data_IF_009817355904
#
_entry.id   IF_009817355904
#
_cell.length_a   1.000
_cell.length_b   1.000
_cell.length_c   1.000
_cell.angle_alpha   90.00
_cell.angle_beta   90.00
_cell.angle_gamma   90.00
#
_symmetry.space_group_name_H-M   'P 1'
#
loop_
_entity.id
_entity.type
_entity.pdbx_description
1 polymer ?
#
# COMPACT_ATOMS: atom_id res chain seq x y z
N UNK A 1 36.64 66.01 -11.14
CA UNK A 1 35.71 66.86 -12.23
C UNK A 1 35.10 65.69 -12.85
N UNK A 2 33.97 66.07 -13.56
CA UNK A 2 32.69 66.03 -12.80
C UNK A 2 31.73 66.48 -13.98
N UNK A 3 30.63 65.65 -13.63
CA UNK A 3 29.36 66.04 -14.80
C UNK A 3 29.50 66.21 -16.43
N UNK A 4 28.32 66.07 -17.32
CA UNK A 4 27.08 65.71 -17.21
C UNK A 4 26.51 65.67 -18.10
N UNK A 5 25.87 65.15 -18.92
CA UNK A 5 24.42 64.61 -19.96
C UNK A 5 24.64 65.64 -21.03
N UNK A 6 23.72 65.44 -22.00
CA UNK A 6 23.17 64.10 -23.11
C UNK A 6 22.49 64.35 -24.05
N UNK A 7 22.02 63.61 -24.73
CA UNK A 7 21.16 63.84 -25.98
C UNK A 7 21.59 63.36 -27.40
N UNK A 8 20.84 62.40 -28.19
CA UNK A 8 20.79 62.97 -29.73
C UNK A 8 20.18 61.52 -30.20
N UNK A 9 19.06 61.27 -30.69
CA UNK A 9 18.19 60.14 -31.51
C UNK A 9 18.51 60.53 -33.31
N UNK A 10 18.53 58.82 -33.73
CA UNK A 10 19.21 59.32 -35.34
C UNK A 10 18.73 57.74 -35.33
N UNK A 11 17.57 58.00 -36.37
CA UNK A 11 16.57 56.40 -37.18
C UNK A 11 17.94 55.88 -38.39
N UNK A 12 17.60 54.41 -37.97
CA UNK A 12 18.17 53.59 -39.39
C UNK A 12 17.64 52.20 -39.21
N UNK A 13 16.16 52.26 -40.37
CA UNK A 13 15.75 50.79 -40.73
C UNK A 13 16.19 49.98 -41.58
N UNK A 14 15.40 48.84 -41.48
CA UNK A 14 16.41 47.59 -42.67
C UNK A 14 16.85 46.31 -42.38
N UNK A 15 16.37 45.22 -42.18
CA UNK A 15 16.00 44.49 -42.32
C UNK A 15 16.42 43.28 -41.47
N UNK A 16 15.44 42.60 -41.03
CA UNK A 16 15.88 41.06 -40.27
C UNK A 16 14.73 40.02 -40.04
N UNK A 17 14.73 39.45 -40.86
CA UNK A 17 13.97 38.13 -41.29
C UNK A 17 13.55 37.78 -39.79
N UNK A 18 12.59 37.33 -39.00
CA UNK A 18 11.81 36.89 -38.32
C UNK A 18 12.51 35.52 -37.66
N UNK A 19 12.87 35.56 -35.88
CA UNK A 19 13.53 34.51 -35.56
C UNK A 19 12.19 33.57 -35.06
N UNK A 20 13.37 32.30 -35.62
CA UNK A 20 13.17 30.92 -34.86
C UNK A 20 12.46 31.19 -33.25
N UNK A 21 11.23 31.24 -33.28
CA UNK A 21 10.60 30.72 -32.06
C UNK A 21 11.03 29.05 -31.67
N UNK A 22 12.09 28.53 -30.82
CA UNK A 22 11.88 27.11 -30.93
C UNK A 22 11.35 26.70 -29.89
N UNK A 23 9.87 26.23 -30.79
CA UNK A 23 8.86 25.92 -29.99
C UNK A 23 8.96 25.09 -28.61
N UNK A 24 8.18 25.17 -28.00
CA UNK A 24 8.01 24.62 -26.59
C UNK A 24 8.00 23.03 -27.45
N UNK A 25 9.13 22.07 -26.97
CA UNK A 25 9.15 20.62 -26.70
C UNK A 25 8.33 20.40 -25.72
N UNK A 26 6.66 20.12 -25.91
CA UNK A 26 6.21 19.52 -25.28
C UNK A 26 6.93 17.82 -24.76
N UNK A 27 7.59 18.00 -24.03
CA UNK A 27 8.47 16.89 -23.43
C UNK A 27 7.14 16.04 -22.81
N UNK A 28 7.23 14.49 -23.67
CA UNK A 28 6.53 13.63 -23.52
C UNK A 28 7.13 13.07 -22.05
N UNK A 29 5.51 12.98 -21.03
CA UNK A 29 5.81 12.95 -19.90
C UNK A 29 6.55 11.39 -20.21
N UNK A 30 7.72 11.05 -19.76
CA UNK A 30 8.19 10.10 -19.60
C UNK A 30 7.37 9.24 -18.00
N UNK A 31 7.43 7.93 -18.08
CA UNK A 31 6.64 6.95 -16.86
C UNK A 31 7.68 7.15 -15.87
N UNK A 32 7.08 7.68 -14.38
CA UNK A 32 8.53 7.75 -13.38
C UNK A 32 8.79 6.39 -13.24
N UNK A 33 10.02 5.82 -12.32
CA UNK A 33 10.17 4.75 -11.96
C UNK A 33 8.92 3.41 -11.26
N UNK A 34 8.74 4.74 -10.65
CA UNK A 34 6.85 4.10 -9.38
C UNK A 34 5.97 3.90 -10.21
N UNK A 35 5.44 4.72 -11.46
CA UNK A 35 4.37 4.29 -12.24
C UNK A 35 4.91 3.11 -13.10
N UNK A 36 6.12 2.92 -13.96
CA UNK A 36 6.51 1.83 -14.21
C UNK A 36 6.48 0.39 -13.28
N UNK A 37 6.30 0.49 -12.16
CA UNK A 37 6.35 -0.56 -11.09
C UNK A 37 4.79 -1.54 -11.52
N UNK A 38 3.62 -0.59 -11.02
CA UNK A 38 2.42 -0.41 -11.42
C UNK A 38 2.06 -1.45 -12.63
N UNK A 39 2.63 -1.13 -13.53
CA UNK A 39 2.50 -1.74 -15.04
C UNK A 39 3.16 -3.20 -15.00
N UNK A 40 4.33 -3.49 -13.87
CA UNK A 40 4.16 -4.78 -13.82
C UNK A 40 3.86 -5.65 -12.64
N UNK A 41 2.56 -4.87 -12.02
CA UNK A 41 1.78 -6.05 -11.68
C UNK A 41 0.70 -6.56 -12.08
N UNK A 42 -0.09 -7.22 -11.33
CA UNK A 42 -1.31 -7.65 -11.62
C UNK A 42 -2.23 -8.00 -10.44
N UNK A 43 -3.28 -6.88 -10.39
CA UNK A 43 -4.02 -7.13 -8.05
C UNK A 43 -5.12 -7.59 -8.61
N UNK A 44 -5.72 -9.03 -8.01
CA UNK A 44 -6.54 -9.34 -7.66
C UNK A 44 -7.37 -8.88 -6.33
N UNK A 45 -7.99 -8.74 -6.44
CA UNK A 45 -9.02 -8.63 -4.97
C UNK A 45 -9.78 -9.21 -4.69
N UNK A 46 -10.15 -10.16 -3.33
CA UNK A 46 -10.72 -10.81 -2.93
C UNK A 46 -11.55 -10.21 -1.99
N UNK A 47 -12.91 -9.12 -2.00
CA UNK A 47 -13.56 -9.21 -0.40
C UNK A 47 -14.64 -10.34 -0.46
N UNK A 48 -14.15 -10.35 1.12
CA UNK A 48 -15.31 -11.37 2.44
C UNK A 48 -16.15 -10.86 2.15
N UNK A 49 -17.15 -11.79 2.61
CA UNK A 49 -18.36 -11.97 2.76
C UNK A 49 -19.18 -11.67 4.10
N UNK A 50 -18.22 -11.58 4.72
CA UNK A 50 -18.88 -11.12 6.36
C UNK A 50 -18.21 -10.25 6.69
N UNK A 51 -17.14 -9.49 6.62
CA UNK A 51 -16.77 -8.06 7.34
C UNK A 51 -16.30 -7.40 5.56
N UNK A 52 -16.05 -7.83 4.86
CA UNK A 52 -15.95 -7.06 3.34
C UNK A 52 -14.56 -6.67 3.16
N UNK A 53 -13.92 -7.26 4.23
CA UNK A 53 -12.45 -7.25 4.00
C UNK A 53 -11.61 -7.66 2.83
N UNK A 54 -10.75 -7.17 2.58
CA UNK A 54 -9.96 -7.02 1.29
C UNK A 54 -8.82 -7.84 0.83
N UNK A 55 -8.68 -9.42 0.70
CA UNK A 55 -7.73 -9.52 0.28
C UNK A 55 -6.91 -9.63 -1.08
N UNK A 56 -5.53 -9.09 -1.32
CA UNK A 56 -4.96 -8.75 -2.03
C UNK A 56 -3.88 -9.85 -3.13
N UNK A 57 -4.31 -10.54 -4.17
CA UNK A 57 -3.23 -11.53 -4.38
C UNK A 57 -2.46 -10.77 -5.39
N UNK A 58 -1.18 -10.86 -5.58
CA UNK A 58 -0.36 -9.44 -6.38
C UNK A 58 0.62 -10.58 -7.08
N UNK A 59 0.32 -10.86 -8.15
CA UNK A 59 0.67 -11.31 -9.49
C UNK A 59 1.87 -10.28 -10.21
N UNK A 60 2.94 -10.97 -10.14
CA UNK A 60 4.42 -10.45 -11.12
C UNK A 60 4.26 -10.65 -12.21
N UNK A 61 3.80 -9.64 -13.38
CA UNK A 61 3.20 -9.92 -14.94
C UNK A 61 5.07 -10.55 -15.55
N UNK A 62 4.36 -11.55 -16.18
CA UNK A 62 5.21 -12.53 -17.22
C UNK A 62 5.84 -13.55 -16.31
N UNK A 63 5.56 -13.90 -15.16
CA UNK A 63 6.28 -14.70 -14.28
C UNK A 63 5.01 -15.42 -13.31
N UNK A 64 5.31 -16.83 -12.77
CA UNK A 64 4.63 -17.31 -11.93
C UNK A 64 4.38 -16.80 -10.25
N UNK A 65 5.30 -15.69 -9.98
CA UNK A 65 5.43 -15.17 -8.85
C UNK A 65 4.66 -14.26 -8.25
N UNK A 66 4.06 -14.90 -7.36
CA UNK A 66 2.90 -14.08 -6.26
C UNK A 66 3.36 -13.73 -4.82
N UNK A 67 2.67 -12.70 -4.28
CA UNK A 67 2.76 -12.08 -3.01
C UNK A 67 1.04 -12.35 -2.68
N UNK A 68 0.52 -12.90 -1.48
CA UNK A 68 -1.10 -12.32 -0.77
C UNK A 68 -0.76 -11.87 0.45
N UNK A 69 -1.15 -10.41 0.29
CA UNK A 69 -1.85 -9.55 1.56
C UNK A 69 -3.40 -9.90 1.67
N UNK A 70 -2.89 -10.20 3.47
CA UNK A 70 -4.29 -10.28 4.12
C UNK A 70 -4.95 -12.06 3.76
N UNK A 71 -4.61 -12.67 3.06
CA UNK A 71 -5.47 -13.79 3.31
C UNK A 71 -6.60 -14.28 4.39
N UNK A 72 -7.57 -13.92 4.69
CA UNK A 72 -8.61 -14.05 5.86
C UNK A 72 -9.32 -15.54 5.05
N UNK A 73 -10.72 -14.94 4.95
CA UNK A 73 -12.28 -15.78 5.16
C UNK A 73 -12.17 -15.93 3.31
N UNK A 74 -11.69 -15.45 2.45
CA UNK A 74 -12.22 -15.74 1.35
C UNK A 74 -10.64 -16.58 0.85
N UNK A 75 -10.12 -17.43 1.84
CA UNK A 75 -9.09 -18.37 1.69
C UNK A 75 -9.54 -19.00 0.36
N UNK A 76 -10.41 -20.13 -0.20
CA UNK A 76 -10.70 -20.91 -0.74
C UNK A 76 -10.76 -20.30 -2.00
N UNK A 77 -10.84 -18.83 -2.66
CA UNK A 77 -10.79 -17.51 -3.62
C UNK A 77 -9.86 -17.54 -3.88
N UNK A 78 -8.34 -17.49 -3.18
CA UNK A 78 -7.20 -17.46 -3.24
C UNK A 78 -6.84 -18.55 -3.78
N UNK A 79 -6.89 -19.50 -3.12
CA UNK A 79 -6.09 -20.91 -3.27
C UNK A 79 -6.72 -21.05 -4.65
N UNK A 80 -7.68 -21.33 -5.00
CA UNK A 80 -8.33 -21.69 -6.69
C UNK A 80 -7.55 -21.03 -7.63
N UNK A 81 -7.03 -19.62 -7.63
CA UNK A 81 -6.88 -18.67 -8.07
C UNK A 81 -5.36 -18.73 -8.62
N UNK A 82 -4.60 -19.22 -7.25
CA UNK A 82 -3.18 -19.87 -7.12
C UNK A 82 -3.25 -21.23 -8.02
N UNK A 83 -3.79 -22.15 -7.86
CA UNK A 83 -4.30 -23.15 -8.58
C UNK A 83 -4.07 -23.10 -10.00
N UNK A 84 -5.18 -22.29 -10.70
CA UNK A 84 -5.88 -22.19 -12.16
C UNK A 84 -4.61 -21.38 -12.79
N UNK A 85 -3.95 -20.51 -12.30
CA UNK A 85 -2.90 -19.43 -13.12
C UNK A 85 -1.77 -20.10 -12.73
N UNK A 86 -1.59 -21.26 -12.08
CA UNK A 86 -0.23 -21.91 -11.32
C UNK A 86 0.41 -21.21 -11.04
N UNK A 87 0.47 -20.43 -10.02
CA UNK A 87 0.92 -19.30 -10.01
C UNK A 87 1.86 -19.88 -8.19
N UNK A 88 3.36 -19.53 -8.11
CA UNK A 88 4.10 -19.58 -7.09
C UNK A 88 4.53 -18.39 -6.25
N UNK A 89 3.11 -18.86 -4.82
CA UNK A 89 3.40 -17.78 -3.56
C UNK A 89 4.86 -17.68 -3.19
N UNK A 90 4.98 -16.24 -3.12
CA UNK A 90 6.75 -16.25 -2.59
C UNK A 90 6.40 -15.91 -0.87
N UNK A 91 5.02 -15.03 -0.60
CA UNK A 91 5.04 -14.40 0.97
C UNK A 91 3.75 -14.55 1.06
N UNK A 92 3.37 -14.90 2.30
CA UNK A 92 2.12 -14.43 3.17
C UNK A 92 2.14 -13.13 3.68
N UNK A 93 1.56 -11.70 3.23
CA UNK A 93 1.98 -10.73 3.91
C UNK A 93 0.83 -10.09 5.02
N UNK A 94 0.80 -10.05 6.37
CA UNK A 94 -0.12 -9.82 7.37
C UNK A 94 -0.07 -8.38 7.58
N UNK A 95 -1.00 -7.75 7.17
CA UNK A 95 -0.92 -5.86 7.31
C UNK A 95 -1.19 -6.06 9.18
N UNK A 96 -1.55 -6.68 9.67
CA UNK A 96 -2.22 -6.67 10.97
C UNK A 96 -3.23 -8.31 11.77
N UNK A 97 -3.19 -8.47 12.63
CA UNK A 97 -3.60 -9.52 13.35
C UNK A 97 -5.25 -9.65 13.72
N UNK A 98 -5.97 -8.92 12.96
CA UNK A 98 -7.09 -9.12 13.52
C UNK A 98 -7.58 -10.44 12.30
N UNK A 99 -8.89 -11.16 12.71
CA UNK A 99 -9.42 -12.44 12.38
C UNK A 99 -9.65 -12.71 11.10
N UNK A 100 -10.36 -11.62 10.40
CA UNK A 100 -11.12 -11.20 9.15
C UNK A 100 -9.43 -10.98 7.91
N UNK A 101 -8.43 -10.97 8.09
CA UNK A 101 -7.06 -10.60 7.09
C UNK A 101 -6.08 -12.08 7.63
N UNK A 102 -5.87 -12.44 8.69
CA UNK A 102 -4.85 -13.45 9.25
C UNK A 102 -5.85 -15.65 9.40
N UNK A 103 -7.17 -14.96 9.01
CA UNK A 103 -8.25 -16.52 8.87
C UNK A 103 -7.84 -17.61 8.39
N UNK A 104 -7.34 -16.75 6.94
CA UNK A 104 -6.83 -18.16 6.12
C UNK A 104 -5.09 -18.21 6.15
N UNK A 105 -4.56 -17.76 6.81
CA UNK A 105 -3.02 -17.50 6.82
C UNK A 105 -2.15 -18.68 7.15
N UNK A 106 -2.80 -19.61 7.92
CA UNK A 106 -2.32 -20.77 8.67
C UNK A 106 -2.68 -21.93 7.46
N UNK A 107 -3.50 -22.02 7.03
CA UNK A 107 -3.83 -22.99 6.25
C UNK A 107 -2.92 -22.94 4.90
N UNK A 108 -2.95 -21.36 4.41
CA UNK A 108 -2.26 -21.18 2.99
C UNK A 108 -1.39 -21.32 3.01
N UNK A 109 -0.15 -21.30 4.21
CA UNK A 109 1.08 -21.76 4.74
C UNK A 109 1.53 -23.30 4.51
N UNK A 110 0.35 -23.28 5.10
CA UNK A 110 0.16 -25.49 5.00
C UNK A 110 0.64 -25.61 3.56
N UNK A 111 -0.28 -25.15 2.99
CA UNK A 111 -0.26 -25.74 1.66
C UNK A 111 0.88 -25.16 0.71
N UNK A 112 1.61 -23.81 0.77
CA UNK A 112 2.11 -23.34 -0.40
C UNK A 112 3.62 -23.27 0.29
N UNK A 113 3.85 -23.70 1.49
CA UNK A 113 5.18 -23.29 2.68
C UNK A 113 5.31 -21.99 2.14
N UNK A 114 5.07 -21.17 1.77
CA UNK A 114 5.51 -19.41 1.70
C UNK A 114 5.72 -19.06 2.96
N UNK A 115 6.99 -18.60 3.44
CA UNK A 115 6.92 -17.75 4.43
C UNK A 115 5.97 -16.61 5.28
N UNK A 116 5.24 -16.41 6.26
CA UNK A 116 4.42 -15.71 6.78
C UNK A 116 5.52 -14.36 6.93
N UNK A 117 5.23 -13.72 6.80
CA UNK A 117 5.64 -11.98 7.34
C UNK A 117 4.67 -11.15 7.74
N UNK A 118 4.92 -10.55 9.14
CA UNK A 118 3.76 -10.07 9.84
C UNK A 118 4.82 -9.35 10.81
N UNK A 119 4.34 -8.01 11.91
CA UNK A 119 4.77 -7.64 12.72
C UNK A 119 4.48 -8.26 13.86
N UNK A 120 5.99 -8.74 15.17
CA UNK A 120 5.38 -9.41 15.88
C UNK A 120 4.42 -8.98 17.23
N UNK A 121 4.31 -7.42 17.30
CA UNK A 121 3.56 -6.99 18.13
C UNK A 121 2.32 -7.48 18.01
N UNK A 122 1.45 -7.62 16.97
CA UNK A 122 0.08 -8.33 16.68
C UNK A 122 0.28 -9.51 17.26
N UNK A 123 1.03 -10.18 17.19
CA UNK A 123 0.71 -11.60 17.99
C UNK A 123 0.29 -11.93 19.02
N UNK A 124 -0.34 -10.84 20.07
CA UNK A 124 -0.48 -10.65 21.18
C UNK A 124 -2.26 -10.28 20.64
N UNK A 125 -2.63 -10.09 20.16
CA UNK A 125 -4.29 -9.94 19.87
C UNK A 125 -4.74 -11.06 19.27
N UNK A 126 -3.88 -11.95 18.87
CA UNK A 126 -4.47 -13.67 18.42
C UNK A 126 -4.65 -14.32 19.57
N UNK A 127 -6.19 -14.37 19.78
CA UNK A 127 -6.67 -15.54 20.79
C UNK A 127 -6.67 -16.67 19.68
N UNK A 128 -5.66 -17.46 19.53
CA UNK A 128 -5.84 -18.99 18.92
C UNK A 128 -7.19 -19.74 19.54
N UNK A 129 -7.57 -19.73 20.31
CA UNK A 129 -8.15 -20.58 20.98
C UNK A 129 -9.95 -19.78 20.89
N UNK A 130 -9.94 -18.78 21.20
CA UNK A 130 -11.26 -18.10 21.12
C UNK A 130 -12.18 -18.40 19.60
N UNK A 131 -10.96 -17.81 18.85
CA UNK A 131 -10.65 -17.39 17.32
C UNK A 131 -11.03 -18.70 16.82
N UNK A 132 -9.96 -19.94 17.03
CA UNK A 132 -10.97 -20.71 16.68
C UNK A 132 -12.17 -21.70 16.68
N UNK A 133 -12.69 -20.97 17.89
CA UNK A 133 -14.40 -21.78 18.24
C UNK A 133 -14.92 -20.88 17.48
N UNK A 134 -14.99 -19.79 16.63
CA UNK A 134 -15.82 -18.79 15.75
C UNK A 134 -16.15 -19.91 14.53
N UNK A 135 -17.72 -19.81 14.33
CA UNK A 135 -18.24 -20.41 13.21
C UNK A 135 -17.96 -20.40 11.71
N UNK A 136 -17.57 -19.44 11.88
CA UNK A 136 -16.76 -19.04 10.33
C UNK A 136 -15.41 -19.27 9.74
N UNK A 137 -14.61 -19.46 10.64
CA UNK A 137 -13.47 -19.56 11.05
C UNK A 137 -12.91 -20.27 9.48
N UNK A 138 -12.10 -20.29 8.52
CA UNK A 138 -11.49 -21.35 7.94
C UNK A 138 -10.66 -22.56 8.65
N UNK A 139 -11.29 -23.65 7.78
CA UNK A 139 -10.23 -25.02 8.04
C UNK A 139 -8.30 -24.39 8.17
N UNK A 140 -8.36 -25.33 8.93
CA UNK A 140 -6.87 -25.31 8.80
C UNK A 140 -6.25 -23.93 9.80
N UNK A 141 -7.07 -23.14 10.41
CA UNK A 141 -6.86 -22.32 11.60
C UNK A 141 -6.14 -22.60 12.75
N UNK A 142 -4.87 -22.16 12.62
CA UNK A 142 -4.12 -22.67 14.28
C UNK A 142 -2.96 -22.07 14.46
N UNK A 143 -2.13 -21.74 15.16
CA UNK A 143 -0.97 -20.97 15.91
C UNK A 143 -0.35 -21.32 14.48
N UNK A 144 0.83 -20.23 14.01
CA UNK A 144 1.66 -20.20 12.91
C UNK A 144 2.46 -18.96 13.85
N UNK A 145 4.17 -19.89 13.05
CA UNK A 145 5.52 -19.21 13.12
C UNK A 145 5.44 -17.41 12.36
N UNK A 146 6.12 -16.60 12.45
CA UNK A 146 6.31 -15.30 11.72
C UNK A 146 7.67 -16.07 11.12
N UNK A 147 7.95 -16.09 9.65
CA UNK A 147 8.82 -16.71 8.97
C UNK A 147 9.37 -15.08 8.62
N UNK A 148 8.67 -14.20 9.22
CA UNK A 148 9.80 -12.91 8.75
C UNK A 148 8.99 -11.78 9.26
N UNK A 149 9.78 -11.47 10.58
CA UNK A 149 9.07 -10.14 11.50
C UNK A 149 9.53 -8.89 10.82
N UNK A 150 8.38 -8.38 10.55
CA UNK A 150 8.04 -6.97 9.78
C UNK A 150 8.93 -5.93 10.99
N UNK A 151 9.34 -5.23 10.34
CA UNK A 151 9.77 -3.49 10.94
C UNK A 151 9.84 -2.32 10.23
N UNK A 152 9.54 -1.37 10.67
CA UNK A 152 9.32 0.06 9.98
C UNK A 152 10.63 0.32 9.31
N UNK A 153 10.30 0.27 7.77
CA UNK A 153 11.79 0.70 6.82
C UNK A 153 12.14 -0.10 6.25
N UNK A 154 11.63 -1.48 6.72
CA UNK A 154 12.33 -2.90 5.95
C UNK A 154 11.87 -2.96 4.43
N UNK A 155 13.14 -2.86 3.67
CA UNK A 155 12.30 -3.39 2.07
C UNK A 155 12.48 -5.09 1.99
N UNK A 156 11.39 -5.41 1.27
CA UNK A 156 11.58 -6.84 1.13
C UNK A 156 11.93 -6.80 -0.38
N UNK A 157 11.99 -8.05 -0.68
CA UNK A 157 12.30 -8.75 -2.22
C UNK A 157 11.46 -8.99 -2.84
N UNK A 158 10.53 -8.77 -3.71
CA UNK A 158 10.01 -9.32 -4.92
C UNK A 158 10.58 -9.60 -6.33
N UNK A 159 10.89 -10.93 -6.60
CA UNK A 159 11.55 -10.63 -8.23
C UNK A 159 12.62 -9.72 -8.48
N UNK A 160 12.24 -9.07 -9.48
CA UNK A 160 13.11 -7.63 -9.60
C UNK A 160 12.47 -6.69 -8.79
N UNK A 161 12.15 -6.54 -7.90
CA UNK A 161 10.91 -5.16 -6.98
C UNK A 161 11.64 -5.43 -5.79
N UNK A 162 10.46 -4.19 -5.31
CA UNK A 162 11.23 -3.98 -4.09
C UNK A 162 9.64 -3.39 -3.40
N UNK A 163 9.49 -3.61 -1.75
CA UNK A 163 8.20 -3.37 -1.25
C UNK A 163 8.58 -2.84 0.24
N UNK A 164 8.31 -1.56 0.31
CA UNK A 164 8.80 -0.76 1.38
C UNK A 164 7.63 -1.37 2.95
N UNK A 165 8.07 -1.89 3.69
CA UNK A 165 7.26 -2.03 4.67
C UNK A 165 7.22 -0.87 5.75
N UNK A 166 5.76 0.31 6.16
CA UNK A 166 5.77 0.90 6.53
C UNK A 166 4.66 0.28 8.20
N UNK A 167 5.77 0.57 9.50
CA UNK A 167 4.37 0.54 10.28
C UNK A 167 3.70 2.13 10.56
N UNK A 168 2.75 1.60 10.97
CA UNK A 168 1.50 2.26 11.11
C UNK A 168 0.51 1.88 12.10
N UNK A 169 1.04 1.88 13.70
CA UNK A 169 0.11 1.39 14.52
C UNK A 169 -0.64 2.08 15.03
N UNK A 170 -1.89 1.99 15.69
CA UNK A 170 -3.03 2.92 16.33
C UNK A 170 -4.64 2.16 15.78
N UNK A 171 -4.76 1.28 14.47
CA UNK A 171 -5.74 0.52 14.61
C UNK A 171 -4.94 -1.09 15.37
N UNK A 172 -4.09 -1.18 15.16
CA UNK A 172 -3.10 -2.55 16.39
C UNK A 172 -2.14 -2.13 16.63
N UNK A 173 -1.39 -2.51 17.83
CA UNK A 173 0.26 -2.05 17.69
C UNK A 173 0.79 -2.89 16.06
N UNK A 174 0.81 -3.70 16.08
CA UNK A 174 1.47 -4.35 14.86
C UNK A 174 1.01 -3.66 13.62
N UNK A 175 0.05 -2.77 13.34
CA UNK A 175 -0.17 -2.85 11.97
C UNK A 175 0.58 -2.13 11.11
N UNK A 176 0.78 -2.49 9.79
CA UNK A 176 2.11 -2.34 9.16
C UNK A 176 1.44 -1.93 7.66
N UNK A 177 1.38 -1.12 6.66
CA UNK A 177 1.24 -0.70 5.34
C UNK A 177 2.49 -1.41 4.41
N UNK A 178 2.03 -1.72 3.11
CA UNK A 178 2.97 -2.48 2.43
C UNK A 178 3.13 -1.30 0.99
N UNK A 179 4.41 -0.66 1.03
CA UNK A 179 4.43 0.30 0.01
C UNK A 179 5.25 -0.18 -1.42
N UNK A 180 4.46 -0.51 -2.41
CA UNK A 180 5.04 -1.28 -3.77
C UNK A 180 5.30 0.14 -4.76
N UNK A 181 5.53 0.80 -4.98
CA UNK A 181 6.06 2.23 -5.66
C UNK A 181 5.25 3.31 -5.50
N UNK A 182 3.96 3.05 -6.10
CA UNK A 182 3.02 3.83 -6.02
C UNK A 182 1.67 3.40 -5.34
N UNK A 183 1.73 2.10 -5.18
CA UNK A 183 0.67 1.22 -4.72
C UNK A 183 0.72 1.24 -2.83
N UNK A 184 0.02 1.15 -2.10
CA UNK A 184 -0.07 1.21 -0.85
C UNK A 184 -1.00 0.26 -0.24
N UNK A 185 -0.55 -1.15 0.66
CA UNK A 185 -1.24 -1.87 0.47
C UNK A 185 -1.61 -1.36 2.10
N UNK A 186 -2.58 -0.81 3.07
CA UNK A 186 -2.75 -0.60 3.99
C UNK A 186 -3.47 -0.92 5.18
N UNK A 187 -4.05 -2.08 4.95
CA UNK A 187 -4.96 -2.84 6.00
C UNK A 187 -5.51 -1.82 6.32
N UNK A 188 -6.00 -1.81 8.10
CA UNK A 188 -6.79 -0.82 8.52
C UNK A 188 -6.34 0.27 9.15
N UNK A 189 -5.19 1.21 8.59
CA UNK A 189 -4.97 1.68 8.58
C UNK A 189 -5.92 3.39 8.23
N UNK A 190 -6.04 3.28 6.80
CA UNK A 190 -6.65 4.39 6.18
C UNK A 190 -7.47 3.92 5.04
N UNK A 191 -8.95 4.55 5.25
CA UNK A 191 -9.50 4.20 4.02
C UNK A 191 -10.33 5.56 3.16
N UNK A 192 -10.81 5.12 2.40
CA UNK A 192 -11.53 5.97 1.47
C UNK A 192 -12.34 6.92 2.48
N UNK A 193 -12.20 8.14 3.24
CA UNK A 193 -12.67 9.15 3.79
C UNK A 193 -13.04 8.28 5.62
N UNK A 194 -12.14 7.64 6.11
CA UNK A 194 -12.43 7.11 7.10
C UNK A 194 -11.12 6.07 7.38
N UNK A 195 -11.00 5.62 8.81
CA UNK A 195 -9.34 5.59 9.14
C UNK A 195 -10.40 3.58 9.97
N UNK A 196 -9.37 3.06 10.32
CA UNK A 196 -9.47 1.69 11.44
C UNK A 196 -9.93 2.28 12.85
N UNK A 197 -10.83 1.40 12.97
CA UNK A 197 -11.29 1.59 14.59
C UNK A 197 -10.09 1.00 15.45
N UNK A 198 -10.05 2.09 16.72
CA UNK A 198 -8.97 1.81 17.77
C UNK A 198 -9.51 2.06 19.01
N UNK A 199 -10.94 1.28 19.21
CA UNK A 199 -11.22 0.73 20.57
C UNK A 199 -11.62 -0.69 21.23
N UNK A 200 -10.63 -1.15 20.31
CA UNK A 200 -9.94 -2.69 20.33
C UNK A 200 -8.90 -3.15 20.68
N UNK A 201 -8.44 -4.15 21.68
CA UNK A 201 -7.50 -4.13 22.56
C UNK A 201 -5.89 -4.12 21.31
N UNK A 202 -5.04 -2.95 21.38
CA UNK A 202 -4.13 -2.65 20.82
C UNK A 202 -4.31 -1.01 19.65
N UNK A 203 -5.30 -0.81 20.15
CA UNK A 203 -6.37 0.09 19.28
C UNK A 203 -5.78 1.62 20.22
N UNK A 204 -5.12 2.57 19.26
CA UNK A 204 -4.92 3.86 20.00
C UNK A 204 -5.41 5.12 18.76
N UNK A 205 -6.28 6.28 19.07
CA UNK A 205 -6.75 7.01 18.13
C UNK A 205 -5.37 7.83 18.01
N UNK A 206 -4.24 8.50 18.56
CA UNK A 206 -3.26 9.24 18.78
C UNK A 206 -2.45 8.61 18.19
N UNK A 207 -2.28 7.38 17.76
CA UNK A 207 -1.13 6.60 17.04
C UNK A 207 -1.69 6.18 15.78
N UNK A 208 -2.70 5.76 15.50
CA UNK A 208 -3.47 6.36 14.18
C UNK A 208 -3.24 7.25 13.44
N UNK A 209 -3.78 8.60 14.01
CA UNK A 209 -4.16 9.37 13.83
C UNK A 209 -2.04 10.02 13.24
N UNK A 210 -1.35 9.72 14.35
CA UNK A 210 0.36 10.23 14.09
C UNK A 210 0.72 9.27 12.29
N UNK A 211 0.61 8.04 12.96
CA UNK A 211 0.67 6.94 11.43
C UNK A 211 0.59 7.46 10.26
N UNK A 212 -0.76 8.31 9.89
CA UNK A 212 -1.64 8.61 8.81
C UNK A 212 -0.61 10.09 8.64
N UNK A 213 -0.73 10.87 9.52
CA UNK A 213 0.20 12.35 8.88
C UNK A 213 1.58 11.72 9.01
N UNK A 214 2.08 11.47 9.96
CA UNK A 214 3.76 11.18 9.86
C UNK A 214 4.29 10.29 8.65
N UNK A 215 3.52 9.11 8.41
CA UNK A 215 4.06 7.93 7.68
C UNK A 215 3.21 8.25 6.06
N UNK A 216 1.65 7.93 6.07
CA UNK A 216 1.08 7.84 4.73
C UNK A 216 0.78 9.14 4.18
N UNK A 217 1.01 10.20 4.64
CA UNK A 217 0.93 11.81 4.07
C UNK A 217 1.74 12.51 4.07
N UNK A 218 2.89 11.81 4.17
CA UNK A 218 4.42 12.08 3.61
C UNK A 218 4.76 11.09 2.28
N UNK A 219 4.05 10.62 1.94
CA UNK A 219 4.33 9.58 0.62
C UNK A 219 3.64 10.70 -0.50
N UNK A 220 4.18 10.20 -1.86
CA UNK A 220 3.46 11.17 -3.17
C UNK A 220 1.95 11.32 -2.81
N UNK A 221 1.38 12.40 -3.38
CA UNK A 221 -0.04 12.32 -3.60
C UNK A 221 -0.82 11.46 -4.26
N UNK A 222 0.05 11.02 -5.17
CA UNK A 222 -0.78 10.28 -6.62
C UNK A 222 -0.54 8.80 -5.79
N UNK A 223 -0.25 8.50 -4.86
CA UNK A 223 -0.01 6.68 -4.33
C UNK A 223 -1.66 6.40 -3.78
N UNK A 224 -1.95 5.31 -4.40
CA UNK A 224 -2.93 4.72 -4.73
C UNK A 224 -3.45 3.90 -2.89
N UNK A 225 -4.19 4.00 -2.25
CA UNK A 225 -4.52 3.53 -1.40
C UNK A 225 -5.41 1.75 -1.46
N UNK A 226 -4.88 0.95 -1.21
CA UNK A 226 -6.13 -0.38 -0.98
C UNK A 226 -5.81 -0.92 0.62
N UNK A 227 -7.33 -0.66 0.89
CA UNK A 227 -8.12 -0.07 2.25
C UNK A 227 -8.15 -2.04 2.49
N UNK A 228 -7.85 -1.80 3.45
CA UNK A 228 -8.40 -3.68 4.15
C UNK A 228 -9.91 -3.81 3.95
N UNK A 229 -10.38 -2.66 4.45
CA UNK A 229 -12.38 -2.53 3.22
C UNK A 229 -12.54 -1.41 2.86
N UNK A 230 -13.75 -1.72 1.86
CA UNK A 230 -14.18 -0.78 1.31
C UNK A 230 -13.24 -0.49 -0.36
N UNK A 231 -13.65 0.62 -0.90
CA UNK A 231 -12.71 1.37 -2.11
C UNK A 231 -11.34 1.95 -1.75
N UNK A 232 -10.57 1.90 -2.60
CA UNK A 232 -8.95 2.04 -2.89
C UNK A 232 -9.13 3.25 -3.23
N UNK A 233 -8.54 4.53 -2.58
CA UNK A 233 -8.60 5.88 -2.51
C UNK A 233 -6.87 6.73 -2.73
N UNK A 234 -6.70 7.64 -2.77
CA UNK A 234 -5.26 8.46 -2.57
C UNK A 234 -5.08 8.98 -1.67
N UNK A 235 -3.42 9.49 -1.86
CA UNK A 235 -3.16 10.01 -0.62
C UNK A 235 -3.51 11.48 -0.73
N UNK A 236 -3.54 11.96 -1.79
CA UNK A 236 -4.13 13.45 -2.24
C UNK A 236 -5.49 13.47 -1.56
N UNK A 237 -6.55 12.27 -2.47
CA UNK A 237 -8.23 12.41 -2.04
C UNK A 237 -8.18 12.40 -0.22
N UNK A 238 -6.96 11.29 0.66
CA UNK A 238 -7.39 11.58 1.85
C UNK A 238 -7.10 12.63 2.70
N UNK A 239 -5.93 13.46 2.20
CA UNK A 239 -5.36 14.80 2.77
C UNK A 239 -6.40 15.97 2.42
N UNK A 240 -6.95 15.33 1.45
CA UNK A 240 -8.18 16.64 1.34
C UNK A 240 -9.74 16.94 1.85
N UNK A 241 -9.79 15.56 2.21
CA UNK A 241 -11.24 14.96 2.16
C UNK A 241 -11.62 13.86 3.57
N UNK A 242 -10.26 13.86 4.25
CA UNK A 242 -10.49 12.31 5.60
C UNK A 242 -10.82 13.27 6.53
N UNK A 243 -12.35 13.05 7.04
CA UNK A 243 -12.96 13.82 8.20
C UNK A 243 -12.28 13.14 9.76
N UNK A 244 -11.37 12.39 9.48
CA UNK A 244 -10.68 12.35 10.80
C UNK A 244 -9.09 12.51 10.86
N UNK A 245 -8.61 12.59 9.94
CA UNK A 245 -7.19 13.18 9.84
C UNK A 245 -7.15 14.43 8.70
N UNK A 246 -7.28 15.97 9.56
CA UNK A 246 -6.92 16.59 8.27
C UNK A 246 -5.36 16.46 8.19
N UNK A 247 -5.16 16.83 7.27
CA UNK A 247 -3.96 16.89 6.61
C UNK A 247 -2.61 18.05 7.54
N UNK A 248 -3.79 19.29 7.78
CA UNK A 248 -2.52 20.54 8.87
C UNK A 248 -2.63 21.67 7.93
#
# INVERSE_FOLDING_TARGET
>A
MGRRTAGGDGAGDGGGTPGADPGLARGRGGVTPAEALREKLDVSIFPDELFGENCYLIRRRDTTAALVVDPGLQLDRVERQLREERLTLERILVTHGHIDHVGGVPALHQETGAPIAMHPDDLAILDWEQLGRLPFIPRGFAPFVIGLALSHGMNLTFQDLRLRVLHTPGHTEGSVCFLFGLDCFAGDTLFQRGIGRTDLPGGDMRKIVFSIREVLYRLPPKTVVYPGHGPRTTIEEEMLLNPFVPAG
#
